data_IF_108344066238
#
_entry.id   IF_108344066238
#
_cell.length_a   1.000
_cell.length_b   1.000
_cell.length_c   1.000
_cell.angle_alpha   90.00
_cell.angle_beta   90.00
_cell.angle_gamma   90.00
#
_symmetry.space_group_name_H-M   'P 1'
#
loop_
_entity.id
_entity.type
_entity.pdbx_description
1 polymer ?
#
# COMPACT_ATOMS: atom_id res chain seq x y z
N UNK A 1 9.99 -5.30 27.01
CA UNK A 1 9.02 -4.11 27.37
C UNK A 1 8.51 -4.50 25.48
N UNK A 2 7.60 -4.70 24.98
CA UNK A 2 6.84 -4.91 24.35
C UNK A 2 5.30 -4.24 23.86
N UNK A 3 5.63 -2.77 22.79
CA UNK A 3 4.76 -2.09 22.84
C UNK A 3 5.10 -1.60 21.19
N UNK A 4 5.14 -2.91 20.53
CA UNK A 4 5.08 -3.26 18.87
C UNK A 4 3.33 -2.64 18.98
N UNK A 5 3.31 -2.01 18.60
CA UNK A 5 1.56 -1.25 18.10
C UNK A 5 1.37 -2.48 16.89
N UNK A 6 0.68 -3.38 16.71
CA UNK A 6 0.52 -4.53 15.84
C UNK A 6 0.16 -3.40 14.82
N UNK A 7 0.44 -3.83 13.55
CA UNK A 7 -0.08 -3.59 12.22
C UNK A 7 -1.42 -4.53 12.65
N UNK A 8 -2.66 -3.22 12.19
CA UNK A 8 -3.72 -3.76 12.65
C UNK A 8 -4.29 -5.33 12.77
N UNK A 9 -5.06 -5.52 13.48
CA UNK A 9 -6.10 -7.00 13.47
C UNK A 9 -6.14 -7.41 12.03
N UNK A 10 -5.72 -8.33 11.71
CA UNK A 10 -6.16 -8.89 9.98
C UNK A 10 -7.58 -8.60 10.19
N UNK A 11 -8.33 -7.92 9.07
CA UNK A 11 -9.31 -7.31 9.47
C UNK A 11 -10.43 -8.97 9.08
N UNK A 12 -11.08 -8.99 10.18
CA UNK A 12 -12.05 -10.03 9.76
C UNK A 12 -13.37 -9.43 8.82
N UNK A 13 -12.85 -8.64 7.93
CA UNK A 13 -13.85 -8.66 7.09
C UNK A 13 -13.89 -8.80 5.44
N UNK A 14 -14.18 -10.49 5.60
CA UNK A 14 -14.50 -11.51 4.21
C UNK A 14 -15.16 -10.24 3.58
N UNK A 15 -14.23 -10.50 2.03
CA UNK A 15 -15.01 -10.09 1.22
C UNK A 15 -14.35 -11.39 0.43
N UNK A 16 -15.61 -12.32 -0.08
CA UNK A 16 -15.69 -13.28 -0.73
C UNK A 16 -15.38 -13.03 -2.00
N UNK A 17 -14.61 -12.21 -3.18
CA UNK A 17 -13.91 -12.22 -4.14
C UNK A 17 -12.46 -11.83 -3.71
N UNK A 18 -11.84 -12.02 -5.00
CA UNK A 18 -10.18 -11.52 -5.28
C UNK A 18 -10.24 -9.70 -4.48
N UNK A 19 -9.37 -9.46 -3.57
CA UNK A 19 -9.20 -7.94 -3.43
C UNK A 19 -7.97 -7.27 -4.60
N UNK A 20 -8.62 -7.62 -5.43
CA UNK A 20 -7.85 -6.86 -6.88
C UNK A 20 -8.54 -5.59 -7.12
N UNK A 21 -7.52 -4.60 -7.57
CA UNK A 21 -8.02 -3.59 -8.08
C UNK A 21 -8.34 -4.02 -9.42
N UNK A 22 -9.42 -2.73 -10.11
CA UNK A 22 -9.94 -2.56 -11.75
C UNK A 22 -8.56 -3.24 -12.68
N UNK A 23 -7.35 -2.42 -12.56
CA UNK A 23 -6.40 -2.59 -13.11
C UNK A 23 -5.46 -3.55 -12.42
N UNK A 24 -4.85 -4.60 -12.63
CA UNK A 24 -3.86 -6.02 -11.75
C UNK A 24 -3.54 -6.68 -13.46
N UNK A 25 -2.50 -7.16 -12.87
CA UNK A 25 -1.76 -8.42 -13.74
C UNK A 25 -1.25 -7.18 -14.67
N UNK A 26 -1.47 -8.14 -16.21
CA UNK A 26 -0.84 -7.18 -17.81
C UNK A 26 -1.79 -5.54 -17.56
N UNK A 27 -2.94 -5.65 -16.84
CA UNK A 27 -3.23 -4.37 -17.19
C UNK A 27 -2.72 -3.47 -15.87
N UNK A 28 -2.44 -3.67 -14.93
CA UNK A 28 -1.37 -3.24 -13.66
C UNK A 28 -0.67 -1.62 -14.53
N UNK A 29 -0.14 -1.20 -13.31
CA UNK A 29 0.34 0.21 -13.58
C UNK A 29 1.06 0.54 -12.16
N UNK A 30 2.16 1.09 -12.24
CA UNK A 30 3.58 0.95 -11.39
C UNK A 30 2.99 2.57 -10.18
N UNK A 31 3.66 2.11 -9.20
CA UNK A 31 3.76 3.41 -8.12
C UNK A 31 3.93 4.87 -8.55
N UNK A 32 4.66 4.98 -9.60
CA UNK A 32 5.59 6.22 -9.96
C UNK A 32 6.41 6.23 -9.54
N UNK A 33 7.43 5.21 -8.59
CA UNK A 33 8.30 6.14 -7.97
C UNK A 33 10.57 5.59 -8.88
N UNK A 34 9.68 4.51 -9.77
CA UNK A 34 11.04 4.00 -10.47
C UNK A 34 11.53 4.76 -11.33
N UNK A 35 12.73 4.70 -11.58
CA UNK A 35 13.03 5.61 -12.72
C UNK A 35 13.85 6.68 -12.37
N UNK A 36 14.21 6.89 -10.95
CA UNK A 36 14.58 8.19 -10.09
C UNK A 36 13.09 9.14 -10.19
N UNK A 37 11.82 9.06 -10.71
CA UNK A 37 10.57 9.73 -10.50
C UNK A 37 10.29 9.87 -9.01
N UNK A 38 10.81 9.15 -8.15
CA UNK A 38 10.74 9.45 -6.73
C UNK A 38 11.20 11.14 -6.09
N UNK A 39 12.19 11.61 -7.23
CA UNK A 39 13.13 12.67 -6.72
C UNK A 39 11.74 13.54 -7.87
N UNK A 40 11.16 13.57 -8.59
CA UNK A 40 10.57 14.79 -9.51
C UNK A 40 9.34 14.31 -9.66
N UNK A 41 8.61 15.67 -10.20
CA UNK A 41 7.35 15.52 -10.42
C UNK A 41 7.12 15.24 -12.45
N UNK A 42 6.26 14.65 -13.08
CA UNK A 42 6.18 14.16 -14.17
C UNK A 42 4.93 15.11 -14.91
N UNK A 43 5.39 16.48 -15.22
CA UNK A 43 4.93 18.12 -15.46
C UNK A 43 4.12 17.32 -16.41
N UNK A 44 3.46 16.33 -16.65
CA UNK A 44 2.61 16.09 -17.62
C UNK A 44 1.25 15.57 -17.07
N UNK A 45 1.45 14.93 -15.46
CA UNK A 45 0.65 14.33 -14.72
C UNK A 45 -0.26 14.96 -14.20
N UNK A 46 -1.52 15.16 -14.14
CA UNK A 46 -2.31 15.98 -13.27
C UNK A 46 -2.28 15.68 -11.79
N UNK A 47 -1.86 13.56 -11.08
CA UNK A 47 -2.12 13.65 -10.42
C UNK A 47 -0.95 12.00 -10.39
N UNK A 48 -0.11 12.30 -9.20
CA UNK A 48 0.61 11.44 -8.92
C UNK A 48 0.69 10.03 -9.06
N UNK A 49 1.00 9.05 -9.87
CA UNK A 49 0.76 7.50 -10.38
C UNK A 49 0.20 6.96 -8.55
N UNK A 50 1.04 7.37 -7.98
CA UNK A 50 1.06 6.76 -6.61
C UNK A 50 -0.51 6.87 -5.81
N UNK A 51 -0.68 8.56 -5.97
CA UNK A 51 -1.99 8.39 -5.63
C UNK A 51 -3.21 7.75 -6.15
N UNK A 52 -3.02 7.85 -8.29
CA UNK A 52 -4.09 6.88 -8.61
C UNK A 52 -4.05 5.55 -8.23
N UNK A 53 -2.47 5.05 -7.78
CA UNK A 53 -3.30 3.70 -7.13
C UNK A 53 -3.46 3.52 -5.91
N UNK A 54 -2.75 4.39 -5.00
CA UNK A 54 -3.76 4.12 -3.43
C UNK A 54 -5.31 4.10 -3.72
N UNK A 55 -6.41 5.19 -4.58
CA UNK A 55 -7.42 4.96 -4.61
C UNK A 55 -7.94 3.63 -5.54
N UNK A 56 -7.23 3.00 -6.45
CA UNK A 56 -7.78 1.80 -6.82
C UNK A 56 -7.32 0.99 -5.80
N UNK A 57 -6.18 0.69 -5.23
CA UNK A 57 -6.22 -0.27 -3.80
C UNK A 57 -7.23 -0.23 -2.50
N UNK A 58 -7.56 1.23 -2.05
CA UNK A 58 -8.59 1.72 -1.34
C UNK A 58 -10.07 0.61 -1.59
N UNK A 59 -9.82 0.94 -2.99
CA UNK A 59 -11.50 0.75 -3.92
C UNK A 59 -11.27 -1.15 -3.45
N UNK A 60 -10.78 -1.33 -3.26
CA UNK A 60 -10.85 -3.17 -2.86
C UNK A 60 -11.25 -3.39 -1.64
N UNK A 61 -11.68 -2.54 -0.75
CA UNK A 61 -12.02 -2.75 0.47
C UNK A 61 -10.96 -3.08 1.71
N UNK A 62 -9.81 -3.60 1.13
CA UNK A 62 -8.63 -3.87 1.68
C UNK A 62 -8.17 -2.84 2.80
N UNK A 63 -7.97 -2.85 4.27
CA UNK A 63 -7.22 -2.05 5.11
C UNK A 63 -6.56 -2.37 5.21
N UNK A 64 -5.33 -2.79 5.23
CA UNK A 64 -3.48 -3.31 5.05
C UNK A 64 -3.38 -3.21 3.10
N UNK A 65 -2.37 -3.14 2.60
CA UNK A 65 -1.76 -3.44 2.00
C UNK A 65 0.02 -3.54 2.19
N UNK A 66 0.16 -4.84 2.19
CA UNK A 66 1.50 -4.86 2.32
C UNK A 66 2.63 -5.16 0.58
N UNK A 67 3.62 -4.10 0.70
CA UNK A 67 4.24 -4.28 -0.72
C UNK A 67 6.01 -4.83 -0.20
N UNK A 68 6.90 -5.37 -1.61
CA UNK A 68 7.60 -5.57 -1.69
C UNK A 68 9.01 -4.76 -1.63
N UNK A 69 8.33 -3.82 -2.43
CA UNK A 69 9.72 -2.77 -3.08
C UNK A 69 9.20 -1.64 -2.42
N UNK A 70 10.57 -0.70 -1.79
CA UNK A 70 10.99 0.14 -1.26
C UNK A 70 10.31 1.36 -1.70
N UNK A 71 10.19 1.25 -3.04
CA UNK A 71 9.66 2.76 -3.84
C UNK A 71 8.14 2.81 -3.89
N UNK A 72 7.81 1.27 -3.60
CA UNK A 72 5.95 1.31 -3.61
C UNK A 72 5.92 1.72 -2.18
N UNK A 73 6.34 0.85 -1.83
CA UNK A 73 6.43 1.41 0.35
C UNK A 73 6.40 2.60 0.37
N UNK A 74 7.76 3.48 0.17
CA UNK A 74 7.53 5.14 0.04
C UNK A 74 6.58 6.19 -0.75
N UNK A 75 6.19 5.67 -1.89
CA UNK A 75 5.52 6.50 -2.62
C UNK A 75 3.89 6.40 -2.22
N UNK A 76 3.44 4.98 -2.14
CA UNK A 76 2.15 4.80 -1.24
C UNK A 76 2.12 5.00 0.08
N UNK A 77 3.25 5.17 1.13
CA UNK A 77 2.97 5.74 2.28
C UNK A 77 3.08 7.04 2.17
N UNK A 78 3.17 7.90 1.25
CA UNK A 78 2.98 9.19 0.90
C UNK A 78 1.91 9.42 0.84
N UNK A 79 1.64 9.02 -0.61
CA UNK A 79 0.26 9.60 -1.19
C UNK A 79 -1.04 8.93 0.25
N UNK A 80 -0.80 8.03 1.00
CA UNK A 80 -2.11 7.59 2.36
C UNK A 80 -1.69 8.71 3.09
N UNK A 81 -0.56 9.17 3.87
CA UNK A 81 -0.08 10.44 4.24
C UNK A 81 -0.71 11.71 3.94
N UNK A 82 -0.96 11.75 2.59
CA UNK A 82 -1.84 13.18 1.71
C UNK A 82 -3.63 12.38 1.83
N UNK A 83 -4.18 11.36 1.77
CA UNK A 83 -5.53 10.80 1.64
C UNK A 83 -5.72 10.16 2.94
N UNK A 84 -5.84 10.26 4.32
CA UNK A 84 -6.10 10.06 5.14
C UNK A 84 -7.39 9.77 5.18
N UNK A 85 -8.77 10.01 4.47
CA UNK A 85 -10.00 9.75 4.05
C UNK A 85 -10.17 8.26 3.82
N UNK A 86 -8.83 7.92 2.89
CA UNK A 86 -9.07 6.51 2.33
C UNK A 86 -9.14 5.05 4.20
N UNK A 87 -8.55 5.63 4.88
CA UNK A 87 -7.95 4.85 6.22
C UNK A 87 -7.37 3.80 5.47
N UNK A 88 -6.34 3.76 4.39
CA UNK A 88 -5.75 2.67 4.22
C UNK A 88 -4.50 2.65 4.93
N UNK A 89 -3.53 1.56 5.24
CA UNK A 89 -2.73 1.17 5.63
C UNK A 89 -1.30 0.72 4.95
N UNK A 90 -0.05 1.56 4.48
CA UNK A 90 0.84 0.37 3.73
C UNK A 90 2.04 0.15 4.84
N UNK A 91 2.21 -1.32 4.37
CA UNK A 91 3.29 -1.78 5.26
C UNK A 91 4.54 -2.57 4.10
N UNK A 92 5.40 -2.95 4.45
CA UNK A 92 6.48 -3.97 3.96
C UNK A 92 5.86 -6.09 4.06
N UNK A 93 6.04 -6.12 3.24
CA UNK A 93 5.84 -7.85 3.38
C UNK A 93 6.59 -8.64 4.93
N UNK A 94 8.05 -7.78 4.81
CA UNK A 94 9.21 -8.30 6.02
C UNK A 94 8.36 -7.83 7.43
N UNK A 95 7.91 -6.87 7.22
CA UNK A 95 6.97 -6.51 8.67
C UNK A 95 5.78 -7.38 8.89
N UNK A 96 4.88 -7.53 7.94
CA UNK A 96 3.87 -8.47 8.24
C UNK A 96 4.46 -10.25 8.29
N UNK A 97 5.49 -10.29 8.08
CA UNK A 97 6.16 -11.80 8.36
C UNK A 97 7.11 -11.37 9.47
N UNK A 98 7.68 -10.53 10.17
CA UNK A 98 7.79 -10.39 11.14
C UNK A 98 6.71 -10.55 12.50
N UNK A 99 6.05 -9.69 12.44
CA UNK A 99 4.58 -10.08 13.01
C UNK A 99 3.75 -11.33 13.49
N UNK A 100 3.88 -12.10 12.51
CA UNK A 100 3.79 -13.35 12.68
C UNK A 100 4.58 -14.75 12.81
N UNK A 101 5.36 -14.39 12.42
CA UNK A 101 6.32 -15.30 13.00
C UNK A 101 7.62 -15.34 14.33
N UNK A 102 8.16 -14.00 14.01
CA UNK A 102 9.18 -13.38 15.45
C UNK A 102 8.32 -13.26 16.60
N UNK A 103 7.55 -12.02 16.39
CA UNK A 103 6.73 -11.15 17.26
C UNK A 103 5.76 -12.24 17.49
N UNK A 104 5.34 -13.01 17.46
CA UNK A 104 4.37 -14.37 17.99
C UNK A 104 4.90 -15.39 18.93
N UNK A 105 5.83 -15.42 18.78
CA UNK A 105 6.95 -16.22 19.83
C UNK A 105 7.16 -15.05 21.41
#
# INVERSE_FOLDING_TARGET
>A
MRLLRTLGEPGSGGAAGPLLPSRHGLRTFCCGGGGANSFYQVEQEERRLSELRLVALAATGAGHIAVSCPFCLTMLRDAAGNRPDLGLQIGDVAEVLLERTVARR
#
